data_IF_161693284590
#
_entry.id   IF_161693284590
#
_cell.length_a   1.000
_cell.length_b   1.000
_cell.length_c   1.000
_cell.angle_alpha   90.00
_cell.angle_beta   90.00
_cell.angle_gamma   90.00
#
_symmetry.space_group_name_H-M   'P 1'
#
loop_
_entity.id
_entity.type
_entity.pdbx_description
1 polymer ?
#
# COMPACT_ATOMS: atom_id res chain seq x y z
N UNK A 1 -11.88 -12.76 3.45
CA UNK A 1 -10.65 -12.17 3.55
C UNK A 1 -9.26 -13.23 4.05
N UNK A 2 -9.37 -12.42 5.85
CA UNK A 2 -8.68 -12.34 6.99
C UNK A 2 -8.14 -14.37 7.18
N UNK A 3 -9.93 -15.26 7.18
CA UNK A 3 -9.58 -16.60 7.04
C UNK A 3 -8.78 -17.29 5.97
N UNK A 4 -9.54 -16.70 4.60
CA UNK A 4 -8.22 -17.57 4.30
C UNK A 4 -6.57 -16.99 3.85
N UNK A 5 -6.20 -15.46 4.37
CA UNK A 5 -4.95 -15.50 4.55
C UNK A 5 -4.13 -16.63 5.94
N UNK A 6 -5.13 -16.95 6.71
CA UNK A 6 -4.62 -17.47 7.69
C UNK A 6 -4.53 -19.00 7.49
N UNK A 7 -5.51 -19.38 6.55
CA UNK A 7 -5.77 -20.77 5.86
C UNK A 7 -4.40 -21.07 4.68
N UNK A 8 -4.24 -20.04 4.32
CA UNK A 8 -2.89 -20.45 3.58
C UNK A 8 -1.28 -19.88 4.03
N UNK A 9 -1.62 -20.18 5.42
CA UNK A 9 -0.81 -20.25 6.31
C UNK A 9 0.02 -19.04 6.87
N UNK A 10 -0.30 -17.92 6.38
CA UNK A 10 -0.10 -16.36 6.87
C UNK A 10 0.00 -15.51 8.11
N UNK A 11 0.88 -15.10 8.57
CA UNK A 11 0.61 -15.04 10.21
C UNK A 11 -0.09 -13.56 9.75
N UNK A 12 -1.02 -13.04 10.12
CA UNK A 12 -1.64 -11.66 10.26
C UNK A 12 -1.22 -11.05 11.16
N UNK A 13 -0.83 -9.82 11.05
CA UNK A 13 0.19 -8.88 11.59
C UNK A 13 -0.77 -7.43 12.40
N UNK A 14 -1.13 -6.90 11.37
CA UNK A 14 -2.03 -5.82 11.77
C UNK A 14 -2.91 -5.68 10.35
N UNK A 15 -3.64 -4.82 10.59
CA UNK A 15 -4.74 -4.07 9.35
C UNK A 15 -4.42 -2.65 9.48
N UNK A 16 -4.80 -2.04 8.55
CA UNK A 16 -4.29 -0.83 7.38
C UNK A 16 -6.09 -0.65 7.29
N UNK A 17 -6.24 0.89 7.49
CA UNK A 17 -7.49 1.66 7.24
C UNK A 17 -6.96 2.62 5.96
N UNK A 18 -7.52 2.72 4.68
CA UNK A 18 -7.26 3.97 3.70
C UNK A 18 -8.87 4.61 3.98
N UNK A 19 -8.96 5.77 4.84
CA UNK A 19 -10.22 6.45 4.80
C UNK A 19 -10.24 7.49 3.48
N UNK A 20 -11.12 7.40 3.28
CA UNK A 20 -11.62 8.44 2.46
C UNK A 20 -12.83 8.95 2.69
N UNK A 21 -12.90 10.48 2.28
CA UNK A 21 -14.22 11.12 2.31
C UNK A 21 -14.94 11.63 1.22
N UNK A 22 -14.84 11.57 0.24
CA UNK A 22 -15.52 11.21 -1.06
C UNK A 22 -15.96 9.91 -1.73
N UNK A 23 -17.11 9.60 -1.46
CA UNK A 23 -17.54 8.29 -2.35
C UNK A 23 -19.26 8.66 -1.92
N UNK A 24 -19.82 7.70 -3.33
CA UNK A 24 -21.17 7.76 -3.35
C UNK A 24 -21.59 6.75 -2.87
N UNK A 25 -23.07 6.94 -2.55
CA UNK A 25 -23.88 5.55 -1.61
C UNK A 25 -23.87 4.69 -2.27
N UNK A 26 -23.62 3.47 -1.78
CA UNK A 26 -23.76 2.28 -3.31
C UNK A 26 -25.66 2.06 -3.07
N UNK A 27 -26.43 2.22 -2.10
CA UNK A 27 -27.84 2.35 -2.44
C UNK A 27 -28.86 2.45 -3.26
N UNK A 28 -29.54 1.98 -3.76
CA UNK A 28 -30.09 2.12 -5.20
C UNK A 28 -31.28 2.08 -4.77
N UNK A 29 -32.45 2.95 -5.55
CA UNK A 29 -33.93 2.99 -5.99
C UNK A 29 -34.18 1.99 -6.20
N UNK A 30 -35.22 1.84 -5.59
CA UNK A 30 -36.10 0.81 -5.79
C UNK A 30 -37.38 1.00 -7.02
N UNK A 31 -37.38 2.09 -7.38
CA UNK A 31 -38.22 2.25 -8.61
C UNK A 31 -38.33 1.43 -10.00
N UNK A 32 -36.91 0.65 -10.17
CA UNK A 32 -37.24 0.00 -11.47
C UNK A 32 -37.63 -1.79 -10.98
N UNK A 33 -37.54 -2.29 -10.11
CA UNK A 33 -38.36 -3.32 -9.15
C UNK A 33 -40.03 -2.74 -9.04
N UNK A 34 -40.96 -1.35 -8.55
CA UNK A 34 -41.69 -1.01 -8.74
C UNK A 34 -42.16 -1.44 -10.29
N UNK A 35 -41.58 -1.07 -11.11
CA UNK A 35 -41.92 -1.02 -12.41
C UNK A 35 -42.30 -2.28 -13.15
N UNK A 36 -41.60 -3.39 -12.55
CA UNK A 36 -41.69 -4.63 -12.88
C UNK A 36 -42.88 -5.43 -12.26
N UNK A 37 -43.39 -4.55 -11.35
CA UNK A 37 -44.33 -5.13 -10.34
C UNK A 37 -45.59 -5.79 -11.58
N UNK A 38 -46.28 -6.78 -11.11
CA UNK A 38 -48.19 -6.87 -12.08
C UNK A 38 -49.23 -6.13 -11.23
N UNK A 39 -49.23 -5.44 -11.02
CA UNK A 39 -49.33 -4.34 -9.98
C UNK A 39 -50.15 -3.02 -11.06
N UNK A 40 -51.41 -2.46 -10.79
CA UNK A 40 -51.81 -1.28 -11.17
C UNK A 40 -51.03 0.24 -11.23
N UNK A 41 -50.70 0.80 -12.11
CA UNK A 41 -50.53 1.78 -12.07
C UNK A 41 -50.42 2.89 -10.98
N UNK A 42 -51.83 3.21 -10.54
CA UNK A 42 -51.88 3.40 -9.33
C UNK A 42 -51.21 3.16 -7.84
N UNK A 43 -51.12 1.70 -7.73
CA UNK A 43 -50.09 1.27 -6.47
C UNK A 43 -48.58 1.29 -6.92
N UNK A 44 -48.58 1.42 -7.93
CA UNK A 44 -47.48 1.53 -8.31
C UNK A 44 -46.62 3.03 -8.39
N UNK A 45 -47.32 3.82 -8.26
CA UNK A 45 -47.20 5.34 -7.20
C UNK A 45 -47.17 5.39 -6.78
N UNK A 46 -48.19 4.66 -5.56
CA UNK A 46 -48.03 5.23 -4.78
C UNK A 46 -47.10 4.62 -3.99
N UNK A 47 -46.67 3.34 -4.21
CA UNK A 47 -45.41 3.12 -3.78
C UNK A 47 -44.24 3.86 -3.67
N UNK A 48 -43.81 4.33 -5.54
CA UNK A 48 -42.88 5.07 -5.49
C UNK A 48 -42.87 6.47 -4.63
N UNK A 49 -43.77 7.04 -4.33
CA UNK A 49 -44.04 8.10 -3.73
C UNK A 49 -43.84 7.50 -1.88
N UNK A 50 -44.46 6.45 -1.30
CA UNK A 50 -43.85 5.71 -0.37
C UNK A 50 -42.63 5.66 0.20
N UNK A 51 -42.28 5.49 -1.19
CA UNK A 51 -40.76 4.46 -0.89
C UNK A 51 -39.55 5.57 -1.92
N UNK A 52 -40.11 7.57 -1.64
CA UNK A 52 -39.35 8.27 -1.66
C UNK A 52 -38.34 8.48 -1.03
N UNK A 53 -37.15 8.30 -1.15
CA UNK A 53 -35.65 8.50 -0.54
C UNK A 53 -35.10 7.14 0.04
N UNK A 54 -36.41 6.34 -0.09
CA UNK A 54 -35.83 5.14 0.54
C UNK A 54 -35.22 4.03 -0.33
N UNK A 55 -34.23 3.78 -0.09
CA UNK A 55 -33.16 2.80 -0.80
C UNK A 55 -33.16 1.11 -0.74
N UNK A 56 -32.06 0.47 -0.92
CA UNK A 56 -31.75 -0.76 -0.52
C UNK A 56 -30.63 -0.50 0.25
N UNK A 57 -30.88 -1.54 1.70
CA UNK A 57 -29.44 -0.61 2.97
C UNK A 57 -28.04 -1.30 2.74
N UNK A 58 -27.77 -0.37 1.77
CA UNK A 58 -26.28 -0.37 1.20
C UNK A 58 -25.75 1.27 1.83
N UNK A 59 -24.63 1.41 2.78
CA UNK A 59 -24.76 2.73 3.47
C UNK A 59 -23.13 3.10 2.69
N UNK A 60 -22.82 4.04 1.97
CA UNK A 60 -21.35 4.70 1.65
C UNK A 60 -20.70 3.97 2.15
N UNK A 61 -19.77 3.29 1.67
CA UNK A 61 -18.46 2.98 2.56
C UNK A 61 -17.23 4.25 2.31
N UNK A 62 -16.58 4.30 3.33
CA UNK A 62 -15.74 5.57 3.94
C UNK A 62 -14.28 5.40 4.43
N UNK A 63 -14.11 3.80 4.01
CA UNK A 63 -12.74 3.24 4.34
C UNK A 63 -12.55 2.22 3.33
N UNK A 64 -11.01 1.37 2.93
CA UNK A 64 -10.76 0.73 2.42
C UNK A 64 -10.05 -0.14 3.64
N UNK A 65 -9.60 -1.36 3.78
CA UNK A 65 -8.93 -2.40 4.88
C UNK A 65 -7.79 -2.78 3.78
N UNK A 66 -6.63 -2.69 4.57
CA UNK A 66 -5.57 -3.42 4.18
C UNK A 66 -4.87 -4.37 4.83
N UNK A 67 -4.79 -5.78 4.71
CA UNK A 67 -4.40 -6.62 5.57
C UNK A 67 -3.10 -6.67 5.72
N UNK A 68 -1.92 -6.50 6.87
CA UNK A 68 -0.38 -6.52 6.85
C UNK A 68 -0.46 -8.63 7.32
N UNK A 69 -0.31 -9.23 6.36
CA UNK A 69 0.57 -10.65 6.65
C UNK A 69 1.52 -10.60 6.49
N UNK A 70 2.40 -11.77 7.17
CA UNK A 70 4.00 -12.28 6.94
C UNK A 70 3.81 -14.04 7.07
N UNK A 71 4.83 -14.18 5.99
CA UNK A 71 5.29 -15.85 6.44
C UNK A 71 5.36 -15.96 7.42
N UNK A 72 5.57 -17.12 8.45
CA UNK A 72 6.73 -18.07 9.95
C UNK A 72 8.02 -17.20 9.30
N UNK A 73 8.48 -16.33 10.50
CA UNK A 73 9.83 -16.59 10.42
C UNK A 73 10.84 -17.71 11.23
N UNK A 74 11.75 -17.67 10.67
CA UNK A 74 12.65 -18.55 10.88
C UNK A 74 13.29 -18.20 11.79
N UNK A 75 12.80 -18.77 12.89
CA UNK A 75 14.04 -18.28 14.24
C UNK A 75 14.03 -16.90 14.48
N UNK A 76 14.36 -15.65 15.34
CA UNK A 76 14.05 -14.43 15.37
C UNK A 76 13.60 -13.59 14.54
N UNK A 77 13.26 -12.60 14.28
CA UNK A 77 12.98 -11.88 13.45
C UNK A 77 14.26 -11.16 12.95
N UNK A 78 15.33 -10.49 13.92
CA UNK A 78 16.40 -10.56 12.77
C UNK A 78 16.91 -11.70 12.21
N UNK A 79 17.06 -12.83 12.73
CA UNK A 79 17.67 -14.31 11.82
C UNK A 79 16.40 -14.05 10.84
N UNK A 80 15.22 -14.34 10.80
CA UNK A 80 14.63 -13.88 9.35
C UNK A 80 15.29 -12.92 8.40
N UNK A 81 15.54 -11.55 9.09
CA UNK A 81 16.11 -10.72 8.26
C UNK A 81 16.95 -10.67 7.97
N UNK A 82 18.30 -11.37 8.27
CA UNK A 82 19.50 -11.26 8.13
C UNK A 82 19.72 -12.19 7.33
N UNK A 83 18.40 -13.56 6.80
CA UNK A 83 18.73 -14.72 5.46
C UNK A 83 17.73 -13.66 4.42
N UNK A 84 16.69 -13.12 4.48
CA UNK A 84 15.77 -12.89 3.79
C UNK A 84 15.91 -11.28 3.70
N UNK A 85 16.41 -10.69 3.89
CA UNK A 85 16.35 -9.11 3.37
C UNK A 85 14.85 -8.70 3.68
N UNK A 86 14.18 -9.02 4.26
CA UNK A 86 12.47 -8.51 4.73
C UNK A 86 11.80 -9.75 6.17
N UNK A 87 10.49 -8.73 6.08
CA UNK A 87 10.00 -9.06 7.92
C UNK A 87 10.29 -7.80 8.77
N UNK A 88 10.46 -6.66 8.63
CA UNK A 88 10.67 -5.96 9.35
C UNK A 88 9.60 -4.57 9.05
N UNK A 89 9.16 -3.64 9.96
CA UNK A 89 8.73 -2.43 9.39
C UNK A 89 10.07 -1.32 9.81
N UNK A 90 9.79 -0.11 8.90
CA UNK A 90 10.26 0.48 8.64
C UNK A 90 10.13 1.95 9.54
N UNK A 91 9.89 2.31 10.78
CA UNK A 91 9.44 3.27 11.93
C UNK A 91 10.21 4.61 11.62
N UNK A 92 10.63 4.83 10.53
CA UNK A 92 11.50 6.22 10.09
C UNK A 92 10.56 6.53 9.18
N UNK A 93 9.77 5.83 8.13
CA UNK A 93 8.75 6.24 7.56
C UNK A 93 7.83 7.32 8.23
N UNK A 94 7.38 8.66 7.19
CA UNK A 94 6.80 9.43 8.37
C UNK A 94 5.38 9.82 7.38
N UNK A 95 4.62 9.92 8.60
CA UNK A 95 2.92 10.46 8.01
C UNK A 95 2.88 12.29 8.55
N UNK A 96 1.92 12.75 7.79
CA UNK A 96 1.69 13.95 7.61
C UNK A 96 2.36 14.51 8.24
N UNK A 97 2.32 15.46 9.60
CA UNK A 97 3.52 16.35 10.05
C UNK A 97 4.38 15.36 10.63
N UNK A 98 5.58 14.80 10.05
CA UNK A 98 6.41 13.93 10.65
C UNK A 98 5.99 12.93 11.84
N UNK A 99 5.14 12.24 11.78
CA UNK A 99 4.75 11.60 12.45
C UNK A 99 4.89 10.19 12.55
N UNK A 100 5.04 9.11 13.41
CA UNK A 100 5.17 7.75 12.89
C UNK A 100 4.50 7.14 12.41
N UNK A 101 4.49 5.97 11.52
CA UNK A 101 3.80 5.28 10.51
C UNK A 101 2.95 4.70 11.46
N UNK A 102 1.24 4.91 10.65
CA UNK A 102 -0.04 4.51 11.18
C UNK A 102 -0.83 4.10 10.30
N UNK A 103 -1.19 2.85 11.06
CA UNK A 103 -2.24 1.62 10.38
C UNK A 103 -3.38 2.93 9.94
N UNK A 104 -4.12 3.85 10.24
CA UNK A 104 -5.17 4.82 9.63
C UNK A 104 -4.09 5.55 8.74
N UNK A 105 -5.05 5.79 7.69
CA UNK A 105 -4.12 6.93 6.36
C UNK A 105 -5.66 7.54 5.51
N UNK A 106 -5.01 8.87 5.44
CA UNK A 106 -5.91 9.52 4.81
C UNK A 106 -5.56 10.31 3.62
N UNK A 107 -6.12 10.30 2.11
CA UNK A 107 -5.79 10.72 1.20
C UNK A 107 -6.17 12.13 0.93
N UNK A 108 -7.31 12.12 1.90
CA UNK A 108 -7.87 14.19 1.50
C UNK A 108 -7.54 14.49 2.98
N UNK A 109 -7.51 15.90 2.95
CA UNK A 109 -7.13 16.61 3.70
C UNK A 109 -8.79 16.87 4.66
N UNK A 110 -9.18 16.61 5.85
CA UNK A 110 -10.01 16.60 7.09
C UNK A 110 -10.05 17.83 7.78
N UNK A 111 -9.13 18.07 8.57
CA UNK A 111 -8.85 19.07 9.66
C UNK A 111 -7.03 19.05 10.05
N UNK A 112 -6.79 20.24 10.31
CA UNK A 112 -5.70 20.05 10.78
C UNK A 112 -4.81 18.87 11.45
N UNK A 113 -6.14 18.72 12.45
CA UNK A 113 -5.64 17.60 13.40
C UNK A 113 -5.13 15.97 13.14
N UNK A 114 -6.40 15.76 11.95
CA UNK A 114 -6.17 14.64 11.50
C UNK A 114 -5.46 14.16 10.35
N UNK A 115 -5.14 15.64 9.88
CA UNK A 115 -4.23 15.67 8.71
C UNK A 115 -2.51 15.21 9.18
N UNK A 116 -2.56 16.16 10.33
CA UNK A 116 -1.01 15.93 11.13
C UNK A 116 -0.37 14.62 11.38
N UNK A 117 -1.74 13.36 11.09
CA UNK A 117 -1.35 12.45 11.62
C UNK A 117 -1.69 11.13 10.93
N UNK A 118 -2.70 11.44 9.37
CA UNK A 118 -2.85 10.45 8.88
C UNK A 118 -2.64 10.77 7.25
N UNK A 119 -2.72 12.24 7.07
CA UNK A 119 -2.41 12.46 5.95
C UNK A 119 -1.09 12.06 4.71
N UNK A 120 -1.23 11.33 3.70
CA UNK A 120 -0.49 11.15 2.71
C UNK A 120 -0.92 12.05 1.18
N UNK A 121 0.08 11.91 0.90
CA UNK A 121 -0.35 13.28 -0.69
C UNK A 121 -1.68 12.45 -1.79
N UNK A 122 -2.12 13.18 -2.03
CA UNK A 122 -3.31 13.01 -3.15
C UNK A 122 -1.95 12.71 -4.67
N UNK A 123 -2.49 11.37 -5.65
CA UNK A 123 -1.95 11.56 -6.86
C UNK A 123 -2.35 12.51 -7.63
N UNK A 124 -1.10 13.07 -7.96
CA UNK A 124 -1.25 14.43 -8.73
C UNK A 124 -1.95 14.46 -10.40
N UNK A 125 -2.19 15.52 -11.10
CA UNK A 125 -2.37 15.37 -12.79
C UNK A 125 -1.88 14.69 -13.05
N UNK A 126 -0.77 14.41 -12.60
CA UNK A 126 0.57 13.73 -13.52
C UNK A 126 0.57 12.57 -13.63
N UNK A 127 0.52 12.16 -12.47
CA UNK A 127 0.37 10.80 -11.89
C UNK A 127 -1.03 10.10 -12.84
N UNK A 128 -1.94 10.57 -12.64
CA UNK A 128 -3.42 9.89 -13.35
C UNK A 128 -3.02 9.76 -15.00
N UNK A 129 -2.61 10.75 -15.44
CA UNK A 129 -2.09 10.19 -17.38
C UNK A 129 -3.27 10.79 -17.55
N UNK A 130 -3.22 11.41 -19.10
CA UNK A 130 -4.90 11.75 -19.77
C UNK A 130 -5.72 10.44 -19.81
N UNK A 131 -5.21 9.22 -19.94
CA UNK A 131 -5.89 8.33 -20.31
C UNK A 131 -6.51 7.29 -19.31
N UNK A 132 -6.41 7.24 -18.45
CA UNK A 132 -6.98 6.71 -16.90
C UNK A 132 -8.45 5.97 -16.79
N UNK A 133 -9.11 5.74 -17.44
CA UNK A 133 -10.54 5.33 -17.77
C UNK A 133 -10.74 4.05 -16.82
N UNK A 134 -9.84 4.23 -15.83
CA UNK A 134 -9.79 2.88 -14.44
C UNK A 134 -10.70 3.54 -13.74
N UNK A 135 -12.37 2.86 -12.70
CA UNK A 135 -13.27 3.48 -11.99
C UNK A 135 -12.40 3.87 -10.64
N UNK A 136 -11.22 2.60 -10.28
CA UNK A 136 -10.69 1.78 -9.07
C UNK A 136 -9.20 2.26 -8.94
N UNK A 137 -8.65 3.44 -9.30
CA UNK A 137 -7.44 3.53 -9.02
C UNK A 137 -6.95 4.10 -7.77
N UNK A 138 -5.92 2.65 -6.92
CA UNK A 138 -5.65 2.77 -5.73
C UNK A 138 -4.46 4.76 -5.13
N UNK A 139 -4.50 5.55 -4.80
CA UNK A 139 -3.61 6.06 -4.70
C UNK A 139 -2.03 5.98 -4.91
N UNK A 140 -1.28 6.27 -5.45
CA UNK A 140 0.40 6.47 -5.60
C UNK A 140 0.92 6.59 -4.34
N UNK A 141 0.72 7.46 -3.44
CA UNK A 141 1.15 7.51 -2.10
C UNK A 141 1.08 6.80 -1.71
N UNK A 142 -0.26 6.15 -1.45
CA UNK A 142 -0.49 4.93 -0.16
C UNK A 142 0.47 3.42 -0.86
N UNK A 143 0.69 3.54 -2.22
CA UNK A 143 1.52 2.30 -2.71
C UNK A 143 3.13 2.65 -2.03
N UNK A 144 3.55 3.88 -1.93
CA UNK A 144 4.79 4.35 -1.66
C UNK A 144 4.74 4.35 -0.67
N UNK A 145 3.68 4.63 0.35
CA UNK A 145 3.80 4.73 1.77
C UNK A 145 4.19 3.13 2.26
N UNK A 146 2.97 2.03 1.43
CA UNK A 146 3.29 0.85 2.27
C UNK A 146 4.39 0.22 2.20
N UNK A 147 5.19 0.33 0.68
CA UNK A 147 6.50 -0.42 0.25
C UNK A 147 7.33 0.18 0.86
N UNK A 148 7.83 2.00 1.16
CA UNK A 148 9.15 1.99 2.24
C UNK A 148 8.82 1.66 3.58
N UNK A 149 7.51 1.05 3.68
CA UNK A 149 7.42 0.78 5.31
C UNK A 149 7.85 -0.53 5.51
N UNK A 150 7.55 -1.30 4.48
CA UNK A 150 7.63 -2.79 4.55
C UNK A 150 9.00 -3.50 3.54
N UNK A 151 10.24 -2.93 2.96
CA UNK A 151 11.06 -2.73 1.87
C UNK A 151 12.20 -2.21 2.54
N UNK A 152 12.96 -2.94 2.98
CA UNK A 152 14.82 -2.47 3.31
C UNK A 152 15.61 -1.77 2.63
N UNK A 153 15.76 -3.06 1.36
CA UNK A 153 16.77 -2.88 0.37
C UNK A 153 15.96 -2.82 -1.13
N UNK A 154 16.72 -2.36 -1.89
CA UNK A 154 16.77 -2.25 -3.34
C UNK A 154 16.53 -3.26 -3.92
N UNK A 155 16.89 -4.54 -3.73
CA UNK A 155 17.19 -5.41 -4.02
C UNK A 155 15.41 -6.36 -3.70
N UNK A 156 14.71 -5.71 -3.03
CA UNK A 156 13.51 -6.34 -2.46
C UNK A 156 12.37 -6.35 -3.70
N UNK A 157 11.71 -7.05 -4.12
CA UNK A 157 10.62 -7.74 -5.25
C UNK A 157 9.81 -7.60 -4.62
N UNK A 158 8.65 -6.11 -4.98
CA UNK A 158 6.93 -6.18 -5.08
C UNK A 158 6.21 -6.73 -6.20
N UNK A 159 5.75 -7.49 -5.31
CA UNK A 159 4.53 -8.33 -6.27
C UNK A 159 3.38 -8.09 -6.33
N UNK A 160 2.58 -7.55 -7.63
CA UNK A 160 1.08 -7.34 -7.87
C UNK A 160 0.73 -8.55 -8.45
N UNK A 161 -0.21 -9.24 -8.46
CA UNK A 161 -0.55 -10.28 -8.87
C UNK A 161 -1.96 -9.80 -10.14
N UNK A 162 -2.23 -8.43 -9.34
CA UNK A 162 -3.63 -7.76 -10.07
C UNK A 162 -3.57 -6.54 -10.32
N UNK A 163 -2.32 -6.37 -10.98
CA UNK A 163 -1.49 -5.17 -10.76
C UNK A 163 -2.54 -4.01 -11.65
N UNK A 164 -3.34 -4.52 -12.63
CA UNK A 164 -4.27 -3.36 -13.19
C UNK A 164 -3.34 -2.49 -14.24
N UNK A 165 -3.40 -1.00 -13.67
CA UNK A 165 -3.21 0.22 -14.85
C UNK A 165 -1.68 0.11 -14.08
N UNK A 166 -1.35 -0.68 -13.01
CA UNK A 166 0.28 -0.88 -12.47
C UNK A 166 0.70 0.77 -11.52
N UNK A 167 -0.48 0.73 -10.66
CA UNK A 167 0.37 1.78 -9.97
C UNK A 167 1.16 1.61 -8.65
N UNK A 168 1.10 -0.20 -7.72
CA UNK A 168 1.87 -0.50 -7.27
C UNK A 168 3.21 -0.70 -8.05
N UNK A 169 3.48 -0.95 -9.26
CA UNK A 169 4.59 -1.09 -9.49
C UNK A 169 5.17 0.09 -10.61
N UNK A 170 4.65 0.99 -10.64
CA UNK A 170 5.37 2.34 -10.46
C UNK A 170 5.87 3.18 -9.22
N UNK A 171 5.25 2.59 -8.22
CA UNK A 171 5.44 3.28 -7.02
C UNK A 171 6.72 2.35 -6.42
N UNK A 172 6.68 1.04 -6.66
CA UNK A 172 8.05 0.26 -6.81
C UNK A 172 8.96 1.01 -7.56
N UNK A 173 8.97 1.18 -8.74
CA UNK A 173 10.20 1.88 -9.49
C UNK A 173 10.46 2.79 -9.30
N UNK A 174 9.22 3.91 -8.53
CA UNK A 174 9.96 5.28 -8.07
C UNK A 174 11.04 4.96 -6.97
N UNK A 175 10.51 4.49 -6.05
CA UNK A 175 11.03 3.72 -4.95
C UNK A 175 12.78 2.71 -4.70
N UNK A 176 12.52 3.23 -6.18
CA UNK A 176 14.17 1.84 -6.69
C UNK A 176 13.79 0.51 -6.82
N UNK A 177 12.59 0.14 -6.13
CA UNK A 177 12.46 -1.36 -5.95
C UNK A 177 12.30 -2.31 -7.04
N UNK A 178 12.92 -3.59 -7.09
CA UNK A 178 12.49 -4.99 -8.57
C UNK A 178 10.46 -5.01 -8.33
N UNK A 179 10.12 -4.99 -9.53
CA UNK A 179 8.71 -5.36 -9.02
C UNK A 179 8.57 -6.76 -10.30
N UNK A 180 7.12 -7.24 -9.89
CA UNK A 180 6.40 -8.04 -10.87
C UNK A 180 5.19 -7.78 -10.87
N UNK A 181 4.66 -7.71 -11.74
CA UNK A 181 3.03 -7.37 -11.89
C UNK A 181 2.52 -8.46 -12.97
N UNK A 182 1.33 -8.34 -12.95
CA UNK A 182 0.70 -10.36 -13.34
C UNK A 182 -1.08 -9.33 -13.49
N UNK A 183 -1.95 -9.17 -14.66
CA UNK A 183 -3.10 -8.52 -14.94
C UNK A 183 -3.57 -9.73 -15.85
N UNK A 184 -4.87 -9.96 -16.04
CA UNK A 184 -5.34 -11.12 -16.80
C UNK A 184 -6.25 -9.91 -18.21
N UNK A 185 -6.34 -8.33 -17.78
CA UNK A 185 -6.63 -7.72 -18.76
C UNK A 185 -5.44 -7.28 -19.97
N UNK A 186 -5.36 -7.29 -21.11
CA UNK A 186 -4.18 -6.83 -21.61
C UNK A 186 -4.48 -5.36 -21.91
N UNK A 187 -5.09 -4.51 -22.05
CA UNK A 187 -5.73 -2.83 -22.14
C UNK A 187 -5.10 -2.47 -20.85
N UNK A 188 -5.16 -2.85 -19.61
CA UNK A 188 -4.70 -2.64 -18.46
C UNK A 188 -3.22 -2.90 -18.57
N UNK A 189 -2.85 -4.30 -18.80
CA UNK A 189 -0.67 -4.11 -19.33
C UNK A 189 -0.62 -3.28 -20.09
N UNK A 190 -1.33 -2.66 -21.00
CA UNK A 190 -0.55 -1.71 -21.76
C UNK A 190 -0.62 0.04 -21.20
N UNK A 191 -1.26 -0.06 -20.10
CA UNK A 191 -1.81 1.42 -19.47
C UNK A 191 0.11 1.12 -18.79
N UNK A 192 -0.53 -0.20 -18.09
CA UNK A 192 0.91 -0.34 -16.87
C UNK A 192 2.23 -0.17 -16.90
N UNK A 193 2.22 -0.84 -18.38
CA UNK A 193 3.59 -0.68 -19.44
C UNK A 193 3.91 1.09 -19.95
N UNK A 194 2.93 2.22 -20.23
CA UNK A 194 2.83 3.28 -20.59
C UNK A 194 3.43 4.25 -19.33
N UNK A 195 2.99 3.77 -18.52
CA UNK A 195 3.14 4.82 -16.78
C UNK A 195 4.21 4.03 -16.38
N UNK A 196 4.66 2.98 -16.24
CA UNK A 196 5.95 2.71 -15.98
C UNK A 196 7.28 2.81 -16.92
N UNK A 197 6.83 3.38 -18.08
CA UNK A 197 7.86 3.69 -19.30
C UNK A 197 8.26 5.40 -18.97
N UNK A 198 7.14 5.88 -18.54
CA UNK A 198 6.91 7.38 -18.31
C UNK A 198 7.89 7.99 -16.59
N UNK A 199 7.81 6.74 -15.71
CA UNK A 199 8.49 6.64 -14.28
C UNK A 199 9.82 6.86 -14.35
N UNK A 200 10.29 8.15 -13.84
CA UNK A 200 11.63 7.69 -13.54
C UNK A 200 12.03 7.38 -11.67
N UNK A 201 13.07 6.62 -11.84
CA UNK A 201 13.05 6.45 -10.57
C UNK A 201 13.73 7.49 -10.05
N UNK A 202 13.06 7.98 -8.59
CA UNK A 202 13.90 8.66 -7.34
C UNK A 202 14.82 8.07 -6.47
N UNK A 203 15.94 8.50 -6.35
CA UNK A 203 16.94 7.61 -6.25
C UNK A 203 16.81 8.54 -5.13
N UNK A 204 16.06 8.34 -3.96
CA UNK A 204 16.68 8.77 -2.58
C UNK A 204 17.89 8.71 -2.52
N UNK A 205 18.73 9.42 -2.64
CA UNK A 205 20.53 9.77 -2.14
C UNK A 205 20.01 9.62 -0.36
N UNK A 206 20.25 8.43 -0.02
CA UNK A 206 20.27 8.60 1.44
C UNK A 206 21.28 9.06 1.52
N UNK A 207 21.70 10.21 2.27
CA UNK A 207 22.81 11.10 2.05
C UNK A 207 23.79 10.28 2.73
N UNK A 208 25.38 10.46 1.78
CA UNK A 208 26.49 9.72 2.02
C UNK A 208 26.35 9.29 3.87
N UNK A 209 26.53 9.98 4.76
CA UNK A 209 26.00 9.55 6.30
C UNK A 209 26.07 8.14 6.45
N UNK A 210 25.31 7.32 6.18
CA UNK A 210 24.86 6.26 6.42
C UNK A 210 25.89 5.28 5.38
N UNK A 211 26.20 5.03 4.12
CA UNK A 211 26.81 4.48 3.66
C UNK A 211 28.48 4.45 4.60
N UNK A 212 28.54 5.57 4.37
CA UNK A 212 29.91 6.22 5.31
C UNK A 212 29.68 5.42 6.92
N UNK A 213 28.72 5.30 7.12
CA UNK A 213 29.09 5.05 8.55
C UNK A 213 28.66 3.27 9.19
N UNK A 214 28.37 2.77 7.85
CA UNK A 214 28.12 1.51 7.40
C UNK A 214 29.61 0.64 7.15
N UNK A 215 29.96 1.14 6.28
CA UNK A 215 31.68 0.65 6.18
C UNK A 215 31.99 1.11 6.86
N UNK A 216 32.25 2.55 8.04
CA UNK A 216 33.16 2.48 9.40
C UNK A 216 33.08 1.63 10.32
N UNK A 217 31.50 0.98 10.24
CA UNK A 217 31.71 -0.14 11.60
C UNK A 217 31.65 -1.53 10.80
N UNK A 218 32.01 -1.75 9.45
CA UNK A 218 32.17 -3.24 8.89
C UNK A 218 33.83 -2.86 9.24
N UNK A 219 34.91 -1.92 8.87
CA UNK A 219 36.03 -1.25 9.20
C UNK A 219 36.39 -1.73 10.36
N UNK A 220 35.78 -1.05 11.71
CA UNK A 220 35.96 -1.20 13.02
C UNK A 220 36.05 -2.71 13.70
N UNK A 221 34.82 -3.57 12.95
CA UNK A 221 34.83 -4.65 12.87
C UNK A 221 35.68 -5.75 12.51
N UNK A 222 35.89 -5.47 11.38
CA UNK A 222 37.19 -6.01 10.61
C UNK A 222 38.77 -5.56 11.35
N UNK A 223 38.99 -4.55 11.67
CA UNK A 223 40.35 -4.02 12.51
C UNK A 223 40.22 -4.99 14.29
N UNK A 224 38.80 -4.89 14.82
CA UNK A 224 38.88 -5.49 16.22
C UNK A 224 38.92 -7.39 15.83
N UNK A 225 38.49 -8.08 14.67
CA UNK A 225 39.01 -9.55 14.52
C UNK A 225 40.43 -9.62 14.01
N UNK A 226 41.11 -8.72 13.76
CA UNK A 226 42.77 -8.66 13.37
C UNK A 226 43.11 -8.92 14.72
N UNK A 227 43.03 -7.64 15.21
CA UNK A 227 43.81 -7.66 16.68
C UNK A 227 43.57 -9.00 17.29
N UNK A 228 41.93 -9.65 17.51
CA UNK A 228 42.00 -10.51 18.56
C UNK A 228 42.46 -11.35 18.07
N UNK A 229 42.80 -11.67 16.24
CA UNK A 229 43.77 -12.81 15.44
C UNK A 229 45.06 -12.53 16.24
N UNK A 230 45.64 -11.57 16.21
CA UNK A 230 47.04 -11.66 16.67
C UNK A 230 47.59 -11.42 18.21
N UNK A 231 46.55 -11.31 18.95
CA UNK A 231 46.82 -11.52 20.55
C UNK A 231 46.62 -13.13 20.74
N UNK A 232 46.06 -13.28 20.30
CA UNK A 232 45.90 -15.18 20.13
C UNK A 232 46.99 -15.67 19.61
N UNK A 233 47.44 -15.49 18.72
CA UNK A 233 48.89 -15.87 17.83
C UNK A 233 50.20 -15.34 18.66
N UNK A 234 50.10 -14.52 20.14
CA UNK A 234 51.05 -14.01 20.43
C UNK A 234 51.21 -14.87 22.19
N UNK A 235 50.20 -15.39 22.51
CA UNK A 235 49.91 -16.11 23.31
C UNK A 235 50.07 -17.52 23.72
N UNK A 236 50.29 -18.03 22.33
CA UNK A 236 51.06 -19.62 22.12
C UNK A 236 52.33 -19.41 21.59
#
# INVERSE_FOLDING_TARGET
MVSAIDDAGLLIRDCFIWLYTQNQPKAMSLNHFIEKLNEDKEIKDTLKNQLNGWKTPQIKSCFEPIVMAQKETEGTFLNNFRKYNVGLLNTNVKIGQDMFPSNVVSTDKINEVVDKCFLISKPDKKEKGDFNAHRTVKPLSLCEYIINLTTYSNEAIVLDPFAGSGTTLVAAKKLGRKFIGIDINKEYIEVSQRRIKQTNTTYFILNDIKAERQLRILEKAAKYKRLNKRKIAKAV
#
